data_IF_484559041778
#
_entry.id   IF_484559041778
#
_cell.length_a   1.000
_cell.length_b   1.000
_cell.length_c   1.000
_cell.angle_alpha   90.00
_cell.angle_beta   90.00
_cell.angle_gamma   90.00
#
_symmetry.space_group_name_H-M   'P 1'
#
loop_
_entity.id
_entity.type
_entity.pdbx_description
1 polymer ?
#
# COMPACT_ATOMS: atom_id res chain seq x y z
N UNK A 1 -17.37 -14.33 1.45
CA UNK A 1 -18.52 -13.08 0.97
C UNK A 1 -19.06 -13.03 2.35
N UNK A 2 -19.79 -12.01 2.91
CA UNK A 2 -20.62 -12.07 4.01
C UNK A 2 -21.58 -12.99 4.00
N UNK A 3 -22.88 -13.30 5.03
CA UNK A 3 -23.91 -13.69 4.50
C UNK A 3 -24.93 -12.87 4.95
N UNK A 4 -26.34 -12.92 4.27
CA UNK A 4 -26.81 -11.52 4.30
C UNK A 4 -27.45 -11.26 5.67
N UNK A 5 -27.26 -9.51 6.21
CA UNK A 5 -27.70 -9.12 7.33
C UNK A 5 -28.93 -9.15 7.79
N UNK A 6 -28.81 -9.98 9.03
CA UNK A 6 -30.18 -10.33 9.52
C UNK A 6 -30.38 -8.96 10.61
N UNK A 7 -29.72 -8.61 10.89
CA UNK A 7 -29.85 -7.31 11.78
C UNK A 7 -28.83 -6.12 11.35
N UNK A 8 -29.65 -4.91 11.50
CA UNK A 8 -28.61 -3.88 11.51
C UNK A 8 -27.59 -3.26 12.07
N UNK A 9 -26.83 -4.11 13.02
CA UNK A 9 -25.47 -4.37 14.00
C UNK A 9 -24.92 -5.06 12.48
N UNK A 10 -25.09 -6.13 11.96
CA UNK A 10 -24.08 -6.88 11.06
C UNK A 10 -24.17 -6.12 9.94
N UNK A 11 -25.19 -5.18 9.06
CA UNK A 11 -25.32 -4.26 7.50
C UNK A 11 -24.47 -3.33 8.32
N UNK A 12 -23.97 -2.93 9.34
CA UNK A 12 -22.88 -2.15 9.59
C UNK A 12 -21.45 -2.24 9.35
N UNK A 13 -21.52 -3.84 10.06
CA UNK A 13 -20.05 -4.37 10.08
C UNK A 13 -19.66 -4.60 8.35
N UNK A 14 -20.70 -4.64 7.71
CA UNK A 14 -20.54 -5.28 6.38
C UNK A 14 -19.98 -4.37 5.66
N UNK A 15 -20.99 -2.97 5.91
CA UNK A 15 -20.55 -1.78 5.52
C UNK A 15 -18.85 -1.32 5.56
N UNK A 16 -18.94 -1.19 7.08
CA UNK A 16 -17.68 -1.08 7.26
C UNK A 16 -16.21 -1.75 7.19
N UNK A 17 -16.37 -2.74 6.62
CA UNK A 17 -15.46 -3.55 6.67
C UNK A 17 -15.37 -3.48 4.79
N UNK A 18 -16.12 -3.32 3.75
CA UNK A 18 -15.94 -2.97 2.79
C UNK A 18 -15.38 -1.32 2.25
N UNK A 19 -15.77 -0.69 3.07
CA UNK A 19 -15.19 1.10 3.06
C UNK A 19 -13.34 0.57 3.39
N UNK A 20 -13.10 0.07 4.79
CA UNK A 20 -11.71 -0.94 5.43
C UNK A 20 -10.91 -1.38 3.97
N UNK A 21 -11.75 -1.96 3.12
CA UNK A 21 -10.75 -3.01 2.22
C UNK A 21 -10.57 -2.45 0.94
N UNK A 22 -11.48 -1.35 0.64
CA UNK A 22 -11.33 -0.20 -0.61
C UNK A 22 -9.69 0.07 -0.18
N UNK A 23 -9.44 0.81 0.74
CA UNK A 23 -8.09 1.46 1.21
C UNK A 23 -7.40 0.93 0.98
N UNK A 24 -7.48 -0.33 1.75
CA UNK A 24 -6.34 -1.59 1.61
C UNK A 24 -5.83 -1.94 0.11
N UNK A 25 -6.99 -2.19 -0.51
CA UNK A 25 -6.23 -3.07 -1.58
C UNK A 25 -5.75 -1.48 -2.57
N UNK A 26 -6.21 -0.39 -2.07
CA UNK A 26 -5.55 0.90 -2.67
C UNK A 26 -4.03 0.87 -2.36
N UNK A 27 -4.13 0.58 -1.04
CA UNK A 27 -2.49 0.69 -0.31
C UNK A 27 -1.90 -0.57 -0.94
N UNK A 28 -2.56 -1.63 -0.94
CA UNK A 28 -1.41 -2.88 -1.42
C UNK A 28 -1.12 -2.98 -2.78
N UNK A 29 -2.15 -2.04 -3.76
CA UNK A 29 -1.50 -2.02 -5.34
C UNK A 29 -0.45 -0.98 -5.40
N UNK A 30 -0.71 0.21 -4.60
CA UNK A 30 0.38 1.28 -4.90
C UNK A 30 2.13 0.35 -4.29
N UNK A 31 1.69 0.07 -2.87
CA UNK A 31 3.54 -0.74 -2.52
C UNK A 31 3.42 -1.55 -3.56
N UNK A 32 2.48 -3.03 -4.09
CA UNK A 32 2.88 -3.40 -5.22
C UNK A 32 3.72 -2.91 -6.56
N UNK A 33 3.15 -2.09 -7.01
CA UNK A 33 3.88 -0.82 -8.00
C UNK A 33 5.32 -0.70 -7.78
N UNK A 34 5.46 -0.13 -6.68
CA UNK A 34 6.56 0.41 -6.58
C UNK A 34 7.76 -0.16 -6.37
N UNK A 35 7.41 -1.31 -5.86
CA UNK A 35 8.27 -3.05 -5.71
C UNK A 35 8.37 -3.62 -7.08
N UNK A 36 7.32 -3.26 -8.12
CA UNK A 36 7.88 -3.78 -9.08
C UNK A 36 8.71 -2.90 -9.82
N UNK A 37 8.47 -1.88 -9.82
CA UNK A 37 9.07 -0.22 -10.18
C UNK A 37 10.90 -0.38 -9.55
N UNK A 38 11.07 -0.61 -8.08
CA UNK A 38 12.17 -1.23 -7.86
C UNK A 38 12.98 -2.55 -8.31
N UNK A 39 12.39 -3.25 -8.08
CA UNK A 39 13.06 -4.58 -8.91
C UNK A 39 13.79 -4.25 -10.44
N UNK A 40 12.39 -3.97 -11.42
CA UNK A 40 13.18 -3.25 -12.77
C UNK A 40 14.40 -2.52 -12.77
N UNK A 41 14.00 -1.77 -12.04
CA UNK A 41 15.28 -0.53 -11.64
C UNK A 41 16.33 -0.49 -11.49
N UNK A 42 16.57 -1.20 -10.35
CA UNK A 42 17.39 -1.15 -9.35
C UNK A 42 18.26 -3.05 -9.67
N UNK A 43 17.78 -3.80 -10.91
CA UNK A 43 18.47 -4.97 -11.06
C UNK A 43 19.66 -4.64 -11.87
N UNK A 44 20.26 -6.02 -10.95
CA UNK A 44 22.08 -5.67 -11.11
C UNK A 44 22.75 -5.17 -12.75
N UNK A 45 21.88 -5.97 -13.86
CA UNK A 45 22.16 -5.91 -15.30
C UNK A 45 21.96 -4.59 -15.68
N UNK A 46 20.67 -3.44 -14.68
CA UNK A 46 20.63 -2.21 -14.93
C UNK A 46 21.20 -0.96 -14.14
N UNK A 47 21.60 -1.74 -13.14
CA UNK A 47 22.45 -1.24 -11.59
C UNK A 47 23.55 -1.07 -11.68
N UNK A 48 24.80 -1.42 -12.53
CA UNK A 48 25.81 -2.19 -11.64
C UNK A 48 26.61 -1.54 -10.24
N UNK A 49 26.18 -0.03 -10.31
CA UNK A 49 27.11 0.84 -9.20
C UNK A 49 25.50 1.62 -8.39
N UNK A 50 25.68 0.49 -7.05
CA UNK A 50 24.26 0.84 -6.29
C UNK A 50 24.47 2.46 -5.57
N UNK A 51 23.80 3.28 -5.49
CA UNK A 51 23.85 4.80 -4.99
C UNK A 51 23.59 4.43 -3.47
N UNK A 52 24.61 5.33 -2.95
CA UNK A 52 25.17 5.61 -1.59
C UNK A 52 24.11 6.72 -0.56
N UNK A 53 22.98 6.80 -0.85
CA UNK A 53 22.34 7.68 -0.16
C UNK A 53 21.23 7.12 1.32
N UNK A 54 21.80 7.50 2.01
CA UNK A 54 21.30 7.19 3.37
C UNK A 54 19.51 7.70 3.94
N UNK A 55 19.72 8.95 3.57
CA UNK A 55 18.59 9.69 4.11
C UNK A 55 18.10 10.47 3.02
N UNK A 56 16.64 10.70 3.10
CA UNK A 56 15.73 11.22 1.97
C UNK A 56 14.37 12.24 3.06
N UNK A 57 15.13 13.00 3.57
CA UNK A 57 14.12 13.86 4.56
C UNK A 57 12.65 14.27 4.22
N UNK A 58 12.60 14.68 2.72
CA UNK A 58 11.14 14.84 1.97
C UNK A 58 10.28 13.23 2.31
N UNK A 59 11.24 12.50 1.45
CA UNK A 59 10.37 10.87 1.34
C UNK A 59 10.05 10.73 2.97
N UNK A 60 11.15 10.80 4.02
CA UNK A 60 10.54 10.52 5.42
C UNK A 60 9.40 11.41 6.03
N UNK A 61 9.37 12.64 5.56
CA UNK A 61 8.34 13.52 6.24
C UNK A 61 6.93 12.63 5.34
N UNK A 62 7.20 13.10 4.02
CA UNK A 62 5.76 12.40 3.23
C UNK A 62 5.17 11.15 3.69
N UNK A 63 5.77 10.02 4.36
CA UNK A 63 5.70 8.64 4.61
C UNK A 63 4.87 8.50 6.26
N UNK A 64 5.42 9.67 6.60
CA UNK A 64 5.02 9.69 8.55
C UNK A 64 3.88 10.51 8.10
N UNK A 65 3.31 11.60 7.25
CA UNK A 65 1.99 12.26 7.26
C UNK A 65 1.18 11.42 6.93
N UNK A 66 1.30 10.78 5.79
CA UNK A 66 0.92 9.63 4.85
C UNK A 66 0.97 8.30 5.01
N UNK A 67 0.50 7.71 6.21
CA UNK A 67 0.68 5.91 6.81
C UNK A 67 0.19 5.41 5.23
#
# INVERSE_FOLDING_TARGET
GFQDAATPMMQGIIDLHHDIFFFLILILVFVSWILVRALWHFHYKKNPIPQRIVHGTTIEIIRTIFP
#
